data_IF_773302184039
#
_entry.id   IF_773302184039
#
_cell.length_a   1.000
_cell.length_b   1.000
_cell.length_c   1.000
_cell.angle_alpha   90.00
_cell.angle_beta   90.00
_cell.angle_gamma   90.00
#
_symmetry.space_group_name_H-M   'P 1'
#
loop_
_entity.id
_entity.type
_entity.pdbx_description
1 polymer ?
#
# COMPACT_ATOMS: atom_id res chain seq x y z
N UNK A 1 8.36 12.85 -3.90
CA UNK A 1 7.95 11.65 -5.55
C UNK A 1 7.25 10.96 -3.73
N UNK A 2 6.40 10.29 -4.70
CA UNK A 2 5.68 9.01 -3.79
C UNK A 2 5.74 7.91 -4.15
N UNK A 3 5.83 6.76 -3.28
CA UNK A 3 5.92 5.26 -3.51
C UNK A 3 5.19 4.64 -2.50
N UNK A 4 4.84 3.47 -3.12
CA UNK A 4 3.55 2.86 -2.49
C UNK A 4 4.67 1.38 -2.39
N UNK A 5 4.88 1.01 -1.27
CA UNK A 5 4.85 -0.55 -0.24
C UNK A 5 3.77 -0.90 -0.47
N UNK A 6 4.24 -2.37 -0.90
CA UNK A 6 3.08 -3.28 -1.00
C UNK A 6 3.83 -4.77 -0.43
N UNK A 7 3.56 -5.18 0.54
CA UNK A 7 3.94 -6.32 1.26
C UNK A 7 3.34 -7.88 1.35
N UNK A 8 3.72 -8.68 0.59
CA UNK A 8 3.44 -9.57 -0.01
C UNK A 8 2.94 -10.50 1.18
N UNK A 9 1.37 -11.48 0.91
CA UNK A 9 1.03 -11.69 2.15
C UNK A 9 1.82 -13.63 2.47
N UNK A 10 1.53 -13.96 3.43
CA UNK A 10 1.91 -15.14 3.32
C UNK A 10 1.00 -16.36 4.37
N UNK A 11 1.67 -17.43 4.57
CA UNK A 11 0.12 -17.93 5.47
C UNK A 11 -0.18 -17.78 6.47
N UNK A 12 0.24 -16.83 7.23
CA UNK A 12 -0.35 -16.69 8.24
C UNK A 12 -1.04 -15.28 8.40
N UNK A 13 -0.54 -14.32 7.72
CA UNK A 13 -1.32 -13.35 6.85
C UNK A 13 -2.87 -14.01 6.15
N UNK A 14 -2.58 -15.13 5.44
CA UNK A 14 -3.63 -15.26 4.86
C UNK A 14 -4.78 -16.18 6.17
N UNK A 15 -4.47 -16.63 7.40
CA UNK A 15 -5.21 -17.43 8.22
C UNK A 15 -5.50 -16.79 8.96
N UNK A 16 -5.58 -15.13 9.00
CA UNK A 16 -5.65 -14.44 10.25
C UNK A 16 -5.30 -14.16 11.10
N UNK A 17 -3.84 -14.99 11.31
CA UNK A 17 -2.84 -14.94 12.71
C UNK A 17 -2.83 -13.65 12.63
N UNK A 18 -2.69 -13.21 14.04
CA UNK A 18 -2.14 -12.02 14.53
C UNK A 18 -0.54 -11.94 14.78
N UNK A 19 0.00 -10.50 14.62
CA UNK A 19 1.13 -10.55 15.43
C UNK A 19 1.23 -10.57 16.58
N UNK A 20 2.51 -11.11 17.23
CA UNK A 20 2.53 -10.87 18.26
C UNK A 20 2.90 -9.49 18.83
N UNK A 21 2.80 -9.24 20.58
CA UNK A 21 2.67 -8.00 20.89
C UNK A 21 4.28 -7.45 20.97
N UNK A 22 5.51 -8.11 20.68
CA UNK A 22 6.94 -7.67 20.44
C UNK A 22 6.74 -7.06 18.92
N UNK A 23 6.04 -7.89 17.68
CA UNK A 23 6.36 -7.22 16.60
C UNK A 23 5.65 -6.23 16.19
N UNK A 24 4.22 -5.98 16.80
CA UNK A 24 3.26 -4.25 16.99
C UNK A 24 4.03 -3.70 17.66
N UNK A 25 4.69 -3.59 18.74
CA UNK A 25 5.47 -2.54 19.25
C UNK A 25 6.76 -2.42 18.52
N UNK A 26 7.31 -3.05 17.70
CA UNK A 26 8.28 -2.44 16.30
C UNK A 26 8.04 -2.06 15.35
N UNK A 27 6.75 -2.42 14.94
CA UNK A 27 6.12 -1.94 13.85
C UNK A 27 5.40 -0.76 14.22
N UNK A 28 4.82 -0.65 15.05
CA UNK A 28 4.27 0.67 15.85
C UNK A 28 5.68 2.06 15.83
N UNK A 29 6.83 1.64 16.74
CA UNK A 29 7.83 2.18 16.65
C UNK A 29 8.22 2.67 15.34
N UNK A 30 8.19 1.94 14.35
CA UNK A 30 9.28 2.26 13.03
C UNK A 30 8.17 3.02 11.88
N UNK A 31 6.24 3.07 12.07
CA UNK A 31 5.56 3.91 11.69
C UNK A 31 5.65 5.05 12.40
N UNK A 32 5.98 5.11 13.92
CA UNK A 32 5.92 6.11 14.23
C UNK A 32 6.88 7.13 13.89
N UNK A 33 8.26 6.75 13.96
CA UNK A 33 9.27 7.74 13.66
C UNK A 33 9.11 8.16 12.03
N UNK A 34 8.18 6.93 10.92
CA UNK A 34 8.08 7.84 9.52
C UNK A 34 7.04 8.56 9.35
N UNK A 35 6.22 8.28 10.34
CA UNK A 35 5.09 9.44 10.45
C UNK A 35 5.33 10.71 10.65
N UNK A 36 6.47 10.79 11.43
CA UNK A 36 6.95 12.57 12.57
C UNK A 36 7.88 12.94 11.90
N UNK A 37 8.77 11.77 10.61
CA UNK A 37 9.31 12.81 9.53
C UNK A 37 9.09 12.95 8.33
N UNK A 38 7.64 12.56 8.56
CA UNK A 38 6.85 12.81 7.33
C UNK A 38 7.02 11.94 6.16
N UNK A 39 8.03 10.66 6.29
CA UNK A 39 8.22 9.89 5.57
C UNK A 39 6.85 8.90 5.02
N UNK A 40 6.42 8.53 6.29
CA UNK A 40 5.22 7.58 5.79
C UNK A 40 3.83 8.37 5.86
N UNK A 41 2.92 8.56 4.59
CA UNK A 41 1.69 9.20 4.77
C UNK A 41 0.85 8.35 4.95
N UNK A 42 0.55 7.14 4.73
CA UNK A 42 -0.41 5.83 5.53
C UNK A 42 0.27 4.85 5.35
N UNK A 43 -0.31 4.15 6.37
CA UNK A 43 -0.02 2.51 5.91
C UNK A 43 -1.12 1.54 6.61
N UNK A 44 -1.66 0.35 6.02
CA UNK A 44 -2.50 -0.22 6.84
C UNK A 44 -2.33 -1.85 6.31
N UNK A 45 -2.70 -2.86 7.53
CA UNK A 45 -2.39 -3.99 7.07
C UNK A 45 -3.55 -4.40 6.50
N UNK A 46 -3.75 -5.38 5.47
CA UNK A 46 -5.20 -5.87 5.10
C UNK A 46 -5.53 -7.15 5.74
N UNK A 47 -6.89 -7.61 5.91
CA UNK A 47 -7.41 -8.88 6.40
C UNK A 47 -7.15 -9.51 5.12
N UNK A 48 -7.46 -10.83 5.73
CA UNK A 48 -6.99 -12.23 4.86
C UNK A 48 -8.17 -12.07 3.33
N UNK A 49 -7.46 -12.63 2.36
CA UNK A 49 -8.07 -12.35 1.29
C UNK A 49 -9.11 -12.88 0.82
N UNK A 50 -9.68 -13.86 1.58
CA UNK A 50 -10.94 -14.88 1.81
C UNK A 50 -11.92 -13.70 2.40
N UNK A 51 -11.99 -12.79 2.97
CA UNK A 51 -13.03 -11.51 3.22
C UNK A 51 -12.75 -10.55 2.18
N UNK A 52 -12.38 -10.46 0.97
CA UNK A 52 -12.44 -8.96 -0.45
C UNK A 52 -13.43 -9.63 -0.91
N UNK A 53 -13.87 -9.29 -1.38
CA UNK A 53 -14.72 -9.03 -2.54
C UNK A 53 -13.74 -8.61 -4.25
N UNK A 54 -14.26 -8.61 -5.69
CA UNK A 54 -14.13 -8.24 -6.56
C UNK A 54 -15.54 -8.06 -7.62
N UNK A 55 -15.52 -6.75 -7.70
CA UNK A 55 -16.30 -6.59 -8.81
C UNK A 55 -15.88 -6.28 -10.30
N UNK A 56 -16.39 -7.21 -11.33
CA UNK A 56 -16.19 -7.61 -12.71
C UNK A 56 -16.83 -6.54 -13.38
N UNK A 57 -16.67 -6.22 -14.17
CA UNK A 57 -16.79 -5.24 -15.47
C UNK A 57 -16.97 -6.14 -16.88
N UNK A 58 -17.73 -7.22 -17.42
CA UNK A 58 -17.62 -7.89 -18.56
C UNK A 58 -18.52 -7.24 -19.77
N UNK A 59 -18.68 -6.41 -20.83
CA UNK A 59 -19.72 -5.64 -21.51
C UNK A 59 -20.73 -5.32 -20.89
N UNK A 60 -22.12 -5.17 -20.36
CA UNK A 60 -22.78 -4.52 -19.77
C UNK A 60 -23.12 -5.33 -18.16
N UNK A 61 -22.59 -5.61 -17.91
CA UNK A 61 -22.35 -7.11 -16.69
C UNK A 61 -21.65 -6.49 -15.83
N UNK A 62 -22.02 -6.28 -14.34
CA UNK A 62 -21.16 -6.30 -13.09
C UNK A 62 -21.60 -7.27 -12.24
N UNK A 63 -20.45 -7.69 -11.64
CA UNK A 63 -20.82 -9.26 -11.34
C UNK A 63 -19.51 -9.55 -10.05
N UNK A 64 -20.10 -9.38 -8.70
CA UNK A 64 -19.66 -9.73 -7.71
C UNK A 64 -18.77 -11.31 -7.53
N UNK A 65 -17.75 -11.65 -7.26
CA UNK A 65 -17.19 -12.32 -6.80
C UNK A 65 -16.24 -12.09 -5.49
N UNK A 66 -16.51 -13.29 -4.81
CA UNK A 66 -15.86 -13.37 -3.42
C UNK A 66 -14.58 -13.66 -3.45
N UNK A 67 -13.93 -13.41 -2.39
CA UNK A 67 -12.19 -13.90 -2.35
C UNK A 67 -11.04 -12.99 -3.68
N UNK A 68 -9.86 -13.50 -4.04
CA UNK A 68 -9.08 -12.81 -4.09
C UNK A 68 -9.17 -13.08 -6.28
N UNK A 69 -7.81 -12.76 -6.38
CA UNK A 69 -8.06 -12.98 -8.21
C UNK A 69 -7.54 -14.99 -8.48
N UNK A 70 -8.29 -15.22 -9.17
CA UNK A 70 -8.35 -16.75 -9.36
C UNK A 70 -7.13 -17.60 -9.68
N UNK A 71 -5.83 -16.68 -9.90
CA UNK A 71 -4.57 -17.20 -10.36
C UNK A 71 -3.57 -16.36 -9.77
N UNK A 72 -3.84 -15.37 -8.37
CA UNK A 72 -2.63 -15.01 -7.95
C UNK A 72 -1.97 -15.76 -7.16
N UNK A 73 -0.67 -16.16 -7.72
CA UNK A 73 0.01 -16.86 -7.15
C UNK A 73 1.04 -15.81 -5.38
N UNK A 74 0.54 -14.79 -5.76
CA UNK A 74 1.32 -13.81 -4.83
C UNK A 74 0.11 -12.63 -4.61
N UNK A 75 -0.35 -12.65 -3.19
CA UNK A 75 -1.77 -11.91 -2.73
C UNK A 75 -0.88 -10.55 -2.08
N UNK A 76 -1.33 -9.57 -1.59
CA UNK A 76 -1.20 -8.58 -0.58
C UNK A 76 -1.72 -8.23 0.98
N UNK A 77 -0.66 -8.18 2.19
CA UNK A 77 -1.31 -8.90 3.59
C UNK A 77 -1.31 -7.07 3.65
N UNK A 78 -0.49 -6.02 3.34
CA UNK A 78 -0.54 -4.78 3.40
C UNK A 78 -0.38 -3.70 2.44
N UNK A 79 -0.24 -2.52 2.71
CA UNK A 79 0.65 -1.32 2.27
C UNK A 79 0.65 -0.10 2.71
N UNK A 80 2.44 1.12 2.25
CA UNK A 80 1.95 1.85 2.60
C UNK A 80 2.95 2.85 1.47
N UNK A 81 1.59 4.40 2.06
CA UNK A 81 2.32 5.56 1.04
C UNK A 81 3.42 6.24 1.99
N UNK A 82 4.56 6.37 0.85
CA UNK A 82 5.47 6.90 1.52
C UNK A 82 6.13 8.13 0.73
N UNK A 83 6.54 9.29 0.86
CA UNK A 83 6.88 10.10 0.53
C UNK A 83 8.49 10.76 0.59
N UNK A 84 9.24 9.95 -0.30
CA UNK A 84 10.82 10.55 -0.61
C UNK A 84 11.54 11.11 -1.36
N UNK A 85 12.71 11.86 -1.40
CA UNK A 85 13.63 12.56 -2.49
C UNK A 85 13.84 11.92 -3.58
N UNK A 86 14.04 10.36 -3.22
CA UNK A 86 14.88 9.53 -4.31
C UNK A 86 14.22 8.38 -4.04
N UNK A 87 14.10 7.29 -5.47
CA UNK A 87 13.68 5.82 -5.22
C UNK A 87 14.92 4.98 -4.39
N UNK A 88 15.75 5.66 -3.95
CA UNK A 88 16.51 4.92 -3.13
C UNK A 88 16.09 4.94 -1.94
N UNK A 89 16.14 6.10 -1.57
CA UNK A 89 15.60 6.08 -0.07
C UNK A 89 14.39 5.46 0.09
N UNK A 90 13.29 5.68 -1.20
CA UNK A 90 11.80 4.61 -1.00
C UNK A 90 12.69 3.20 -0.71
N UNK A 91 13.84 2.93 -1.76
CA UNK A 91 14.56 1.09 -1.50
C UNK A 91 14.80 1.24 0.45
N UNK A 92 15.69 2.23 1.07
CA UNK A 92 16.03 2.41 2.12
C UNK A 92 15.04 2.06 2.98
N UNK A 93 13.79 2.85 3.46
CA UNK A 93 12.78 2.67 3.67
C UNK A 93 12.11 0.93 3.78
N UNK A 94 12.14 0.68 2.73
CA UNK A 94 11.34 -0.36 2.23
C UNK A 94 12.70 -1.73 2.87
N UNK A 95 13.93 -1.22 2.89
CA UNK A 95 14.74 -2.60 3.79
C UNK A 95 14.64 -2.28 5.22
N UNK A 96 14.57 -1.10 5.54
CA UNK A 96 14.45 -0.99 7.01
C UNK A 96 12.74 -1.67 7.46
N UNK A 97 11.61 -1.19 6.45
CA UNK A 97 10.29 -2.26 7.45
C UNK A 97 10.81 -3.91 6.93
N UNK A 98 10.96 -4.56 5.93
CA UNK A 98 11.17 -5.79 5.67
C UNK A 98 12.06 -6.63 6.68
N UNK A 99 13.13 -5.54 7.65
CA UNK A 99 13.77 -6.25 8.41
C UNK A 99 13.38 -5.93 9.91
N UNK A 100 12.26 -5.16 9.96
CA UNK A 100 11.46 -4.91 11.32
C UNK A 100 10.52 -6.04 11.14
N UNK A 101 9.56 -5.93 9.83
CA UNK A 101 8.51 -7.06 9.69
C UNK A 101 8.87 -8.89 9.72
N UNK A 102 10.28 -8.91 9.13
CA UNK A 102 10.41 -10.68 8.83
C UNK A 102 10.39 -11.21 9.93
N UNK A 103 11.09 -11.17 11.53
CA UNK A 103 11.31 -12.03 12.35
C UNK A 103 9.73 -12.62 12.79
N UNK A 104 8.61 -11.70 12.55
CA UNK A 104 7.30 -12.28 13.18
C UNK A 104 6.50 -12.67 11.92
N UNK A 105 6.83 -13.32 10.86
CA UNK A 105 6.94 -13.60 9.19
C UNK A 105 6.82 -15.28 9.41
N UNK A 106 5.99 -15.81 8.33
CA UNK A 106 6.12 -16.88 8.22
C UNK A 106 7.34 -17.25 7.95
N UNK A 107 8.25 -18.38 8.08
CA UNK A 107 9.33 -18.63 7.94
C UNK A 107 10.81 -17.50 7.91
N UNK A 108 10.44 -16.45 8.66
CA UNK A 108 11.43 -15.65 8.83
C UNK A 108 11.65 -14.19 7.67
N UNK A 109 10.34 -15.09 6.53
CA UNK A 109 10.46 -13.95 4.98
C UNK A 109 9.36 -13.11 4.91
N UNK A 110 9.86 -11.50 4.42
CA UNK A 110 9.09 -10.25 4.25
C UNK A 110 9.40 -10.17 3.13
N UNK A 111 8.96 -10.05 2.02
CA UNK A 111 9.06 -9.80 0.51
C UNK A 111 8.24 -8.44 0.53
N UNK A 112 8.60 -7.02 0.19
CA UNK A 112 7.91 -5.72 0.15
C UNK A 112 8.06 -5.32 -1.32
N UNK A 113 7.15 -5.48 -1.98
CA UNK A 113 7.15 -4.48 -3.48
C UNK A 113 7.51 -2.92 -3.36
N UNK A 114 8.54 -2.05 -3.59
CA UNK A 114 8.30 -0.89 -3.41
C UNK A 114 7.93 0.11 -4.96
N UNK A 115 7.18 0.79 -4.86
CA UNK A 115 6.75 1.48 -6.72
C UNK A 115 6.38 2.55 -6.60
N UNK A 116 6.83 3.86 -7.92
CA UNK A 116 6.27 4.65 -7.90
C UNK A 116 5.57 4.93 -7.32
N UNK A 117 4.51 5.94 -7.72
CA UNK A 117 3.09 6.20 -7.66
C UNK A 117 3.11 7.33 -8.49
N UNK A 118 2.26 7.33 -9.54
CA UNK A 118 2.12 9.08 -10.26
C UNK A 118 1.67 9.66 -9.79
N UNK A 119 2.63 10.99 -10.10
CA UNK A 119 2.33 12.36 -9.83
C UNK A 119 1.42 13.20 -10.80
N UNK A 120 0.74 14.31 -10.26
CA UNK A 120 -0.32 15.34 -11.40
C UNK A 120 1.01 15.79 -12.60
N UNK A 121 1.87 15.75 -12.46
CA UNK A 121 2.90 16.42 -12.95
C UNK A 121 3.22 15.21 -13.92
N UNK A 122 3.19 13.86 -13.98
CA UNK A 122 3.41 13.14 -14.98
C UNK A 122 2.46 13.10 -16.10
N UNK A 123 1.66 13.49 -16.25
CA UNK A 123 0.05 13.54 -17.11
C UNK A 123 0.39 15.03 -17.71
N UNK A 124 -0.17 14.68 -19.12
CA UNK A 124 -0.40 15.93 -20.09
C UNK A 124 -1.33 16.99 -19.67
N UNK A 125 -0.83 18.23 -19.63
CA UNK A 125 -1.61 19.28 -19.10
C UNK A 125 -2.73 19.37 -20.48
N UNK A 126 -3.77 19.75 -19.95
CA UNK A 126 -4.68 19.66 -21.24
C UNK A 126 -5.37 21.38 -21.11
N UNK A 127 -5.02 22.06 -22.18
CA UNK A 127 -5.61 23.78 -21.64
C UNK A 127 -7.05 23.76 -21.94
N UNK A 128 -7.78 23.11 -22.77
CA UNK A 128 -9.47 22.92 -22.78
C UNK A 128 -9.93 22.04 -21.22
N UNK A 129 -9.09 21.90 -20.07
CA UNK A 129 -9.59 21.00 -18.73
C UNK A 129 -10.22 22.52 -18.10
N UNK A 130 -11.51 22.07 -17.53
CA UNK A 130 -12.07 23.14 -17.09
C UNK A 130 -11.94 22.93 -15.41
N UNK A 131 -11.73 24.53 -14.73
CA UNK A 131 -11.18 24.34 -13.39
C UNK A 131 -12.01 23.53 -12.42
N UNK A 132 -12.87 23.47 -12.78
CA UNK A 132 -13.48 21.83 -11.80
C UNK A 132 -13.05 20.38 -12.16
N UNK A 133 -12.06 20.33 -13.37
CA UNK A 133 -12.18 19.10 -14.13
C UNK A 133 -11.21 18.26 -12.81
N UNK A 134 -10.51 17.22 -13.56
CA UNK A 134 -9.94 16.32 -12.61
C UNK A 134 -8.54 15.84 -12.42
N UNK A 135 -8.15 17.23 -12.55
CA UNK A 135 -6.89 17.31 -12.07
C UNK A 135 -7.40 18.23 -10.15
N UNK A 136 -8.07 18.77 -10.66
CA UNK A 136 -8.41 19.35 -9.19
C UNK A 136 -9.44 18.02 -8.21
N UNK A 137 -10.04 17.76 -9.05
CA UNK A 137 -10.53 16.19 -8.07
C UNK A 137 -9.39 15.40 -7.59
N UNK A 138 -8.48 15.44 -7.83
CA UNK A 138 -6.99 14.34 -7.67
C UNK A 138 -6.99 15.21 -6.59
N UNK A 139 -6.31 16.20 -6.68
CA UNK A 139 -5.68 17.06 -5.53
C UNK A 139 -6.32 17.16 -4.17
N UNK A 140 -7.91 17.64 -4.73
CA UNK A 140 -8.53 17.60 -3.21
C UNK A 140 -8.99 15.78 -2.76
N UNK A 141 -8.75 14.97 -3.93
CA UNK A 141 -8.35 13.41 -2.83
C UNK A 141 -6.86 13.22 -2.10
N UNK A 142 -5.82 14.00 -2.60
CA UNK A 142 -4.46 13.80 -2.38
C UNK A 142 -4.31 14.48 -0.88
N UNK A 143 -5.26 15.85 -0.92
CA UNK A 143 -5.10 16.88 0.36
C UNK A 143 -6.32 16.28 1.36
N UNK A 144 -7.01 15.88 1.20
CA UNK A 144 -8.13 14.98 1.94
C UNK A 144 -7.84 13.81 2.56
N UNK A 145 -6.94 13.22 1.95
CA UNK A 145 -6.09 11.71 2.25
C UNK A 145 -5.20 12.09 3.48
N UNK A 146 -5.01 13.27 3.73
CA UNK A 146 -3.78 13.31 5.34
C UNK A 146 -4.95 13.96 6.00
N UNK A 147 -6.10 13.62 6.38
CA UNK A 147 -6.84 14.48 7.89
C UNK A 147 -7.21 13.10 8.93
#
# INVERSE_FOLDING_TARGET
>A
MRFMGLLKADKDTERGSLPDEKLLAAMGAFFEEGVKSGVILSGEGLQPSSKGARVRYSGSKRTVIDGPFTESKELVAGYAIIQVKSRDAAIEWTRRFVTVDAPGRYRQESDCEIRQIFELEDFPVDPAEKPDGWRQVELRLRDGAGR
#
